data_IF_251081617661
#
_entry.id   IF_251081617661
#
_cell.length_a   1.000
_cell.length_b   1.000
_cell.length_c   1.000
_cell.angle_alpha   90.00
_cell.angle_beta   90.00
_cell.angle_gamma   90.00
#
_symmetry.space_group_name_H-M   'P 1'
#
loop_
_entity.id
_entity.type
_entity.pdbx_description
1 polymer ?
#
# COMPACT_ATOMS: atom_id res chain seq x y z
N UNK A 1 31.74 2.08 -28.03
CA UNK A 1 31.68 3.52 -28.61
C UNK A 1 30.39 3.77 -29.26
N UNK A 2 29.34 3.77 -28.98
CA UNK A 2 28.08 3.90 -29.59
C UNK A 2 27.22 5.18 -29.73
N UNK A 3 27.68 6.25 -30.44
CA UNK A 3 26.86 7.53 -30.34
C UNK A 3 25.71 7.89 -30.76
N UNK A 4 25.05 8.53 -29.49
CA UNK A 4 23.67 8.71 -29.48
C UNK A 4 23.24 10.07 -29.95
N UNK A 5 23.33 10.60 -30.97
CA UNK A 5 23.26 12.35 -30.97
C UNK A 5 21.49 12.70 -31.05
N UNK A 6 20.85 12.77 -29.63
CA UNK A 6 19.46 13.08 -29.80
C UNK A 6 19.37 14.60 -30.11
N UNK A 7 18.84 14.60 -31.72
CA UNK A 7 18.61 16.19 -32.07
C UNK A 7 17.26 16.59 -31.58
N UNK A 8 17.52 17.75 -31.20
CA UNK A 8 16.35 18.54 -30.75
C UNK A 8 15.78 19.28 -32.07
N UNK A 9 13.96 19.34 -31.83
CA UNK A 9 13.38 20.04 -32.50
C UNK A 9 13.51 21.03 -32.17
N UNK A 10 13.32 22.59 -32.88
CA UNK A 10 12.70 24.05 -32.23
C UNK A 10 11.55 24.19 -31.39
N UNK A 11 11.59 25.56 -31.09
CA UNK A 11 10.40 26.32 -30.20
C UNK A 11 9.68 26.50 -31.10
N UNK A 12 7.85 27.18 -30.62
CA UNK A 12 7.45 27.69 -31.15
C UNK A 12 7.09 29.23 -30.07
N UNK A 13 6.98 30.25 -31.00
CA UNK A 13 6.79 31.86 -29.66
C UNK A 13 5.52 31.68 -29.33
N UNK A 14 5.21 31.37 -28.53
CA UNK A 14 3.77 32.37 -27.95
C UNK A 14 4.11 33.59 -27.38
N UNK A 15 3.48 34.69 -28.22
CA UNK A 15 2.45 35.93 -27.50
C UNK A 15 2.35 36.87 -26.20
N UNK A 16 2.93 37.68 -26.89
CA UNK A 16 3.38 39.22 -25.77
C UNK A 16 1.79 39.56 -25.20
N UNK A 17 1.83 39.65 -24.02
CA UNK A 17 0.72 40.57 -23.18
C UNK A 17 1.32 41.31 -22.08
N UNK A 18 1.15 42.47 -22.99
CA UNK A 18 1.67 43.69 -21.75
C UNK A 18 0.05 43.82 -20.88
N UNK A 19 0.68 44.50 -19.77
CA UNK A 19 -0.27 44.91 -18.12
C UNK A 19 -0.82 45.80 -18.54
N UNK A 20 -2.10 45.79 -17.07
CA UNK A 20 -2.82 46.70 -17.47
C UNK A 20 -2.11 47.61 -15.81
N UNK A 21 -2.12 48.63 -16.19
CA UNK A 21 -1.82 49.92 -14.93
C UNK A 21 -2.37 50.40 -14.06
N UNK A 22 -1.62 51.28 -13.21
CA UNK A 22 -1.78 51.15 -11.45
C UNK A 22 -3.10 52.53 -11.68
N UNK A 23 -3.53 52.32 -10.11
CA UNK A 23 -4.82 52.96 -9.75
C UNK A 23 -4.21 52.93 -8.55
N UNK A 24 -3.42 53.67 -7.90
CA UNK A 24 -3.39 54.99 -6.87
C UNK A 24 -4.89 55.21 -6.42
N UNK A 25 -5.09 55.90 -5.08
CA UNK A 25 -4.47 56.72 -3.99
C UNK A 25 -5.07 56.58 -2.86
N UNK A 26 -4.97 57.36 -1.60
CA UNK A 26 -4.72 57.64 -1.14
C UNK A 26 -5.16 57.97 0.55
N UNK A 27 -5.07 57.52 2.02
CA UNK A 27 -5.54 58.36 3.37
C UNK A 27 -5.06 57.78 4.14
N UNK A 28 -3.93 57.87 5.24
CA UNK A 28 -3.79 58.59 6.60
C UNK A 28 -4.78 58.14 7.48
N UNK A 29 -4.47 57.93 8.56
CA UNK A 29 -4.46 58.18 9.50
C UNK A 29 -5.36 57.32 10.60
N UNK A 30 -4.85 56.96 12.08
CA UNK A 30 -5.75 56.52 12.90
C UNK A 30 -4.71 55.78 13.80
N UNK A 31 -3.70 56.34 14.98
CA UNK A 31 -3.55 55.56 15.98
C UNK A 31 -4.56 55.92 16.81
N UNK A 32 -4.66 54.81 17.47
CA UNK A 32 -6.03 54.37 18.41
C UNK A 32 -5.29 53.35 19.40
N UNK A 33 -4.51 53.79 20.21
CA UNK A 33 -4.17 52.62 21.67
C UNK A 33 -5.03 52.44 22.44
N UNK A 34 -5.90 51.85 22.07
CA UNK A 34 -6.67 51.65 23.78
C UNK A 34 -6.46 49.94 24.30
N UNK A 35 -5.26 50.45 25.39
CA UNK A 35 -4.92 49.49 26.62
C UNK A 35 -6.53 49.36 27.26
N UNK A 36 -6.74 48.39 26.92
CA UNK A 36 -7.80 47.08 27.95
C UNK A 36 -6.63 45.79 28.03
N UNK A 37 -6.71 45.45 29.24
CA UNK A 37 -6.46 44.63 30.08
C UNK A 37 -7.22 43.10 30.08
N UNK A 38 -6.82 42.74 29.12
CA UNK A 38 -7.28 40.86 28.74
C UNK A 38 -6.51 39.93 29.58
N UNK A 39 -6.88 39.29 30.46
CA UNK A 39 -6.26 38.10 31.14
C UNK A 39 -6.02 36.97 30.40
N UNK A 40 -4.50 37.31 29.70
CA UNK A 40 -4.11 36.37 28.50
C UNK A 40 -4.51 34.59 28.95
N UNK A 41 -5.30 34.54 29.03
CA UNK A 41 -5.37 33.08 29.15
C UNK A 41 -4.57 32.15 28.38
N UNK A 42 -3.64 31.64 28.47
CA UNK A 42 -2.88 30.73 27.41
C UNK A 42 -3.93 29.57 27.11
N UNK A 43 -4.65 29.25 26.12
CA UNK A 43 -5.29 28.39 25.26
C UNK A 43 -3.60 27.60 24.83
N UNK A 44 -3.79 26.60 25.51
CA UNK A 44 -2.59 25.66 24.71
C UNK A 44 -3.40 24.98 23.39
N UNK A 45 -2.76 25.77 22.48
CA UNK A 45 -3.28 25.46 20.78
C UNK A 45 -1.87 24.39 20.48
N UNK A 46 -2.59 23.29 21.23
CA UNK A 46 -1.88 21.57 20.46
C UNK A 46 -1.64 22.06 19.11
N UNK A 47 -1.33 23.02 17.86
CA UNK A 47 -1.14 22.74 16.57
C UNK A 47 -1.07 20.94 16.58
N UNK A 48 -1.92 20.25 16.09
CA UNK A 48 -1.04 18.89 15.37
C UNK A 48 0.24 18.96 13.99
N UNK A 49 1.18 18.85 14.87
CA UNK A 49 2.01 18.29 13.87
C UNK A 49 1.65 18.03 12.59
N UNK A 50 2.10 18.90 11.69
CA UNK A 50 2.25 18.84 10.26
C UNK A 50 2.53 17.29 10.19
N UNK A 51 1.27 16.26 9.37
CA UNK A 51 1.62 15.60 9.56
C UNK A 51 2.73 15.86 7.98
N UNK A 52 3.80 15.30 8.04
CA UNK A 52 4.59 14.88 6.65
C UNK A 52 4.51 13.75 5.58
N UNK A 53 3.49 14.27 4.77
CA UNK A 53 3.07 12.95 3.70
C UNK A 53 4.42 12.86 2.91
N UNK A 54 5.35 11.72 3.34
CA UNK A 54 6.85 12.25 2.57
C UNK A 54 6.52 11.54 0.96
N UNK A 55 6.52 12.70 0.14
CA UNK A 55 6.33 12.50 -1.47
C UNK A 55 7.43 11.18 -1.59
N UNK A 56 7.27 10.14 -2.27
CA UNK A 56 7.84 9.02 -2.44
C UNK A 56 8.35 9.42 -4.35
N UNK A 57 9.56 9.44 -4.74
CA UNK A 57 9.80 9.11 -6.06
C UNK A 57 9.70 7.69 -6.60
N UNK A 58 10.01 7.41 -7.70
CA UNK A 58 9.27 6.20 -8.45
C UNK A 58 10.48 5.42 -7.95
N UNK A 59 11.76 5.57 -7.86
CA UNK A 59 12.56 4.63 -7.32
C UNK A 59 12.33 4.13 -5.44
N UNK A 60 12.23 5.33 -5.04
CA UNK A 60 11.72 4.95 -3.24
C UNK A 60 10.14 3.89 -3.66
N UNK A 61 9.28 3.98 -4.06
CA UNK A 61 8.05 3.45 -4.52
C UNK A 61 8.62 1.86 -4.63
N UNK A 62 9.41 1.56 -5.53
CA UNK A 62 9.75 0.27 -5.83
C UNK A 62 10.54 0.07 -4.94
N UNK A 63 11.34 0.64 -4.60
CA UNK A 63 12.07 -0.27 -3.01
C UNK A 63 11.11 -0.31 -1.98
N UNK A 64 10.30 0.43 -1.67
CA UNK A 64 9.66 0.43 -0.02
C UNK A 64 8.33 -0.32 -0.54
N UNK A 65 8.02 -1.08 -1.59
CA UNK A 65 6.91 -1.53 -2.35
C UNK A 65 5.43 -0.47 -2.09
N UNK A 66 5.54 0.23 -2.32
CA UNK A 66 4.21 1.31 -2.03
C UNK A 66 3.97 1.68 -3.16
N UNK A 67 2.36 2.19 -3.26
CA UNK A 67 1.62 2.57 -4.72
C UNK A 67 1.77 1.55 -5.64
N UNK A 68 2.35 1.10 -6.43
CA UNK A 68 1.84 0.78 -7.83
C UNK A 68 2.87 -0.69 -7.26
N UNK A 69 3.39 -0.61 -6.67
CA UNK A 69 4.09 -1.84 -6.31
C UNK A 69 3.99 -2.78 -4.90
N UNK A 70 2.62 -2.10 -4.32
CA UNK A 70 2.25 -2.92 -3.69
C UNK A 70 1.86 -4.27 -4.00
N UNK A 71 1.45 -5.33 -3.39
CA UNK A 71 1.03 -6.70 -3.52
C UNK A 71 0.14 -6.91 -2.45
N UNK A 72 -0.82 -7.62 -2.73
CA UNK A 72 -1.97 -7.83 -1.60
C UNK A 72 -1.89 -8.96 -1.59
N UNK A 73 -2.05 -10.23 -0.49
CA UNK A 73 -1.79 -11.11 -0.19
C UNK A 73 -3.01 -11.47 1.27
N UNK A 74 -3.17 -12.86 1.45
CA UNK A 74 -3.84 -13.40 2.79
C UNK A 74 -3.01 -14.75 3.47
N UNK A 75 -3.13 -14.36 5.08
CA UNK A 75 -2.89 -15.29 5.98
C UNK A 75 -3.35 -16.55 6.18
N UNK A 76 -3.08 -18.14 5.65
CA UNK A 76 -3.94 -19.25 5.86
C UNK A 76 -3.09 -19.53 7.47
N UNK A 77 -4.43 -19.95 8.46
CA UNK A 77 -3.72 -20.82 9.32
C UNK A 77 -4.80 -21.86 9.50
N UNK A 78 -4.03 -23.01 9.89
CA UNK A 78 -4.60 -24.09 9.69
C UNK A 78 -4.24 -24.97 11.11
N UNK A 79 -5.30 -25.79 11.58
CA UNK A 79 -4.81 -26.14 12.63
C UNK A 79 -5.52 -27.91 12.22
N UNK A 80 -4.58 -28.72 12.06
CA UNK A 80 -4.84 -30.17 11.71
C UNK A 80 -5.33 -30.91 13.11
N UNK A 81 -5.69 -32.24 12.98
CA UNK A 81 -5.77 -33.11 13.86
C UNK A 81 -5.32 -33.61 14.53
N UNK A 82 -5.22 -34.12 15.57
CA UNK A 82 -4.37 -34.25 16.47
C UNK A 82 -3.54 -35.62 16.56
N UNK A 83 -2.30 -35.95 16.56
CA UNK A 83 -1.53 -37.28 16.00
C UNK A 83 -0.98 -37.24 14.75
N UNK A 84 -1.55 -36.29 13.69
CA UNK A 84 -0.75 -36.07 12.48
C UNK A 84 0.25 -36.47 12.18
N UNK A 85 0.68 -37.53 11.38
CA UNK A 85 2.07 -37.73 10.76
C UNK A 85 3.17 -36.38 9.86
N UNK A 86 4.21 -36.35 10.24
CA UNK A 86 5.12 -35.52 9.16
C UNK A 86 4.88 -35.80 7.87
N UNK A 87 4.67 -37.01 7.78
CA UNK A 87 4.87 -37.20 6.53
C UNK A 87 3.27 -36.93 5.41
N UNK A 88 1.89 -37.06 6.66
CA UNK A 88 1.04 -36.79 6.23
C UNK A 88 0.68 -35.23 5.72
N UNK A 89 1.53 -34.41 7.17
CA UNK A 89 1.32 -32.75 6.57
C UNK A 89 2.05 -32.75 5.34
N UNK A 90 2.98 -33.38 5.24
CA UNK A 90 4.03 -32.88 3.40
C UNK A 90 3.42 -33.53 2.66
N UNK A 91 2.37 -34.45 2.55
CA UNK A 91 1.82 -35.06 2.08
C UNK A 91 0.02 -34.15 1.32
N UNK A 92 -0.34 -33.11 2.68
CA UNK A 92 -1.07 -32.20 2.22
C UNK A 92 -0.57 -31.16 2.11
N UNK A 93 0.42 -30.51 2.03
CA UNK A 93 1.07 -29.54 1.76
C UNK A 93 1.21 -29.41 0.05
N UNK A 94 1.82 -30.82 -0.06
CA UNK A 94 2.11 -30.72 -2.13
C UNK A 94 1.06 -30.91 -2.31
N UNK A 95 -0.12 -31.33 -1.94
CA UNK A 95 -1.41 -31.44 -2.86
C UNK A 95 -2.25 -30.09 -2.21
N UNK A 96 -1.93 -29.37 -1.32
CA UNK A 96 -2.63 -27.82 -1.53
C UNK A 96 -1.65 -27.44 -2.47
N UNK A 97 -0.19 -27.30 -2.41
CA UNK A 97 0.64 -26.52 -3.76
C UNK A 97 0.10 -27.00 -4.75
N UNK A 98 0.24 -27.96 -5.33
CA UNK A 98 -0.59 -28.20 -6.17
C UNK A 98 -1.33 -28.53 -7.11
N UNK A 99 -3.03 -28.35 -6.22
CA UNK A 99 -4.17 -28.16 -7.03
C UNK A 99 -4.86 -27.29 -6.23
N UNK A 100 -3.94 -26.20 -5.36
CA UNK A 100 -4.62 -24.82 -5.48
C UNK A 100 -3.81 -23.28 -5.49
N UNK A 101 -2.47 -23.66 -5.29
CA UNK A 101 -1.44 -22.53 -5.31
C UNK A 101 -1.32 -22.59 -6.60
N UNK A 102 -0.33 -23.63 -7.30
CA UNK A 102 0.10 -23.58 -8.57
C UNK A 102 -1.13 -23.33 -9.93
N UNK A 103 -2.10 -23.83 -9.86
CA UNK A 103 -3.19 -24.12 -10.74
C UNK A 103 -3.85 -22.09 -10.47
N UNK A 104 -3.82 -21.63 -9.56
CA UNK A 104 -4.02 -20.38 -9.47
C UNK A 104 -3.02 -19.34 -9.55
N UNK A 105 -1.58 -19.89 -9.74
CA UNK A 105 -1.05 -18.75 -9.90
C UNK A 105 -0.53 -17.88 -8.85
N UNK A 106 -0.67 -18.39 -7.77
CA UNK A 106 -0.67 -18.04 -6.47
C UNK A 106 1.12 -18.91 -5.82
N UNK A 107 1.62 -17.99 -5.14
CA UNK A 107 2.97 -18.30 -3.98
C UNK A 107 2.21 -18.54 -3.01
N UNK A 108 3.00 -19.72 -2.09
CA UNK A 108 2.74 -20.12 -0.60
C UNK A 108 3.98 -20.13 0.38
N UNK A 109 4.40 -18.93 0.93
CA UNK A 109 5.40 -19.54 2.10
C UNK A 109 4.85 -19.01 3.54
N UNK A 110 5.54 -20.35 4.08
CA UNK A 110 5.05 -20.61 5.60
C UNK A 110 5.89 -22.05 5.86
N UNK A 111 5.38 -22.29 6.85
CA UNK A 111 4.57 -23.95 7.83
C UNK A 111 3.59 -24.54 7.08
N UNK A 112 3.05 -26.13 7.42
CA UNK A 112 2.27 -26.71 7.68
C UNK A 112 0.82 -26.31 8.24
N UNK A 113 1.26 -25.15 9.32
CA UNK A 113 -0.19 -24.77 10.16
C UNK A 113 -0.59 -23.41 9.90
N UNK A 114 0.53 -22.47 9.43
CA UNK A 114 0.86 -21.17 8.88
C UNK A 114 1.19 -20.60 8.00
N UNK A 115 0.77 -19.81 6.88
CA UNK A 115 2.02 -19.11 5.90
C UNK A 115 1.14 -18.30 5.36
N UNK A 116 1.55 -17.62 4.33
CA UNK A 116 1.05 -16.35 3.68
C UNK A 116 0.53 -16.40 2.07
N UNK A 117 -0.06 -16.51 1.41
CA UNK A 117 -0.39 -16.33 0.09
C UNK A 117 -0.30 -15.03 -0.37
N UNK A 118 0.08 -15.09 -1.40
CA UNK A 118 0.15 -14.20 -2.81
C UNK A 118 0.51 -13.95 -4.19
N UNK A 119 -0.10 -13.79 -5.07
CA UNK A 119 0.52 -13.95 -6.49
C UNK A 119 1.48 -13.86 -6.63
N UNK A 120 2.03 -15.64 -7.30
CA UNK A 120 3.45 -15.24 -8.24
C UNK A 120 3.67 -13.91 -9.49
N UNK A 121 3.12 -12.94 -9.45
CA UNK A 121 3.05 -11.81 -10.62
C UNK A 121 2.82 -10.43 -9.67
N UNK A 122 3.41 -9.40 -10.43
CA UNK A 122 3.23 -8.16 -9.28
C UNK A 122 1.75 -7.73 -9.78
N UNK A 123 0.97 -8.62 -9.14
CA UNK A 123 -0.64 -8.14 -9.10
C UNK A 123 -1.39 -8.95 -7.94
N UNK A 124 -2.18 -8.02 -7.24
CA UNK A 124 -2.77 -8.45 -6.21
C UNK A 124 -3.76 -10.21 -6.04
N UNK A 125 -3.39 -10.66 -5.38
CA UNK A 125 -4.68 -11.76 -4.74
C UNK A 125 -5.93 -11.68 -4.40
N UNK A 126 -6.89 -11.78 -5.29
CA UNK A 126 -8.48 -12.02 -5.63
C UNK A 126 -8.96 -12.69 -4.22
N UNK A 127 -10.43 -11.75 -4.33
CA UNK A 127 -11.26 -12.93 -3.12
C UNK A 127 -11.79 -14.30 -3.67
N UNK A 128 -11.25 -14.10 -5.14
CA UNK A 128 -11.86 -15.90 -5.12
C UNK A 128 -11.10 -16.87 -5.08
N UNK A 129 -9.59 -16.28 -4.75
CA UNK A 129 -8.65 -16.75 -4.63
C UNK A 129 -8.31 -17.30 -3.00
N UNK A 130 -9.20 -16.41 -2.06
CA UNK A 130 -8.89 -16.61 -0.67
C UNK A 130 -10.49 -17.47 -0.57
N UNK A 131 -11.49 -17.87 -1.36
CA UNK A 131 -12.59 -18.12 -1.63
C UNK A 131 -12.40 -19.88 -2.12
N UNK A 132 -11.20 -19.71 -3.02
CA UNK A 132 -10.87 -21.32 -3.49
C UNK A 132 -9.75 -21.71 -2.44
N UNK A 133 -9.17 -20.93 -1.40
CA UNK A 133 -8.00 -22.02 -0.42
C UNK A 133 -9.33 -22.26 0.30
N UNK A 134 -10.46 -21.44 0.79
CA UNK A 134 -10.93 -21.70 2.21
C UNK A 134 -12.15 -22.75 1.57
N UNK A 135 -12.24 -23.01 1.04
CA UNK A 135 -13.27 -24.54 0.29
C UNK A 135 -12.68 -25.48 0.17
N UNK A 136 -11.08 -25.39 -0.79
CA UNK A 136 -10.53 -26.88 -0.39
C UNK A 136 -10.00 -27.21 1.05
N UNK A 137 -9.53 -25.98 1.78
CA UNK A 137 -9.08 -26.73 3.16
C UNK A 137 -10.98 -27.38 4.26
N UNK A 138 -11.96 -26.32 3.93
CA UNK A 138 -13.06 -26.87 4.47
C UNK A 138 -13.53 -28.54 3.96
N UNK A 139 -13.18 -28.97 2.92
CA UNK A 139 -13.37 -30.19 2.44
C UNK A 139 -12.34 -31.92 3.08
N UNK A 140 -11.36 -31.16 3.65
CA UNK A 140 -10.34 -32.15 4.05
C UNK A 140 -10.91 -32.64 5.32
N UNK A 141 -10.29 -33.86 5.74
CA UNK A 141 -10.83 -34.42 6.82
C UNK A 141 -9.78 -34.74 7.66
N UNK A 142 -8.55 -34.28 7.60
CA UNK A 142 -7.42 -33.62 8.13
C UNK A 142 -7.27 -32.34 9.30
N UNK A 143 -7.92 -31.47 8.34
CA UNK A 143 -8.04 -30.11 9.15
C UNK A 143 -9.39 -30.23 10.04
N UNK A 144 -9.05 -29.91 11.65
CA UNK A 144 -9.59 -29.76 12.54
C UNK A 144 -10.68 -28.29 12.42
N UNK A 145 -9.53 -27.00 12.07
CA UNK A 145 -9.97 -26.06 11.54
C UNK A 145 -9.35 -25.04 10.96
N UNK A 146 -9.76 -24.31 10.27
CA UNK A 146 -8.61 -23.27 9.20
C UNK A 146 -9.34 -21.87 9.14
N UNK A 147 -8.71 -20.80 9.13
CA UNK A 147 -8.74 -19.22 9.01
C UNK A 147 -8.32 -18.85 8.37
N UNK A 148 -9.00 -18.30 7.12
CA UNK A 148 -8.01 -17.12 5.94
C UNK A 148 -8.75 -15.72 6.15
N UNK A 149 -7.56 -15.08 6.43
CA UNK A 149 -7.18 -13.29 6.43
C UNK A 149 -7.92 -12.44 5.41
N UNK A 150 -8.72 -11.26 5.75
CA UNK A 150 -8.79 -10.33 4.82
C UNK A 150 -6.97 -10.50 3.65
N UNK A 151 -7.31 -10.02 2.56
CA UNK A 151 -6.28 -9.21 1.60
C UNK A 151 -5.86 -7.99 2.48
N UNK A 152 -4.33 -8.02 2.98
CA UNK A 152 -3.59 -7.42 3.49
C UNK A 152 -2.05 -7.07 2.16
N UNK A 153 -1.56 -5.76 2.49
CA UNK A 153 -0.29 -5.35 2.05
C UNK A 153 1.22 -5.98 2.64
N UNK A 154 1.20 -7.80 1.73
CA UNK A 154 2.47 -8.33 1.93
C UNK A 154 4.15 -7.85 2.41
N UNK A 155 4.21 -6.72 2.12
CA UNK A 155 4.91 -5.79 2.49
C UNK A 155 4.78 -4.63 3.98
N UNK A 156 3.99 -4.92 4.69
CA UNK A 156 3.38 -3.84 5.39
C UNK A 156 3.32 -4.91 7.30
#
# INVERSE_FOLDING_TARGET
>A
MISWVCSMPAQAPFGNRSPPTALSNPHLAGFFISIIAAPFAVSSQHSPGISMTTRHNHRQRKKLHIGEYKELGFTVEIQFVEGLSDAAQDAFLDAFVGQVIEVRKLMYGGSFSYGFVCRDTRADASEEDRTAVREWLAQRSEVQSASVSELVDAWR
#
